data_IF_831233213155
#
_entry.id   IF_831233213155
#
_cell.length_a   1.000
_cell.length_b   1.000
_cell.length_c   1.000
_cell.angle_alpha   90.00
_cell.angle_beta   90.00
_cell.angle_gamma   90.00
#
_symmetry.space_group_name_H-M   'P 1'
#
loop_
_entity.id
_entity.type
_entity.pdbx_description
1 polymer ?
#
# COMPACT_ATOMS: atom_id res chain seq x y z
N UNK A 1 29.81 25.60 24.54
CA UNK A 1 28.19 25.02 25.33
C UNK A 1 28.13 23.60 23.67
N UNK A 2 28.78 22.85 24.29
CA UNK A 2 28.57 21.35 23.37
C UNK A 2 27.02 21.32 23.18
N UNK A 3 26.60 21.58 22.09
CA UNK A 3 25.01 20.62 22.02
C UNK A 3 25.07 19.22 21.75
N UNK A 4 24.47 18.65 22.86
CA UNK A 4 24.99 17.39 22.42
C UNK A 4 24.17 16.04 21.37
N UNK A 5 25.06 16.15 20.51
CA UNK A 5 24.45 15.76 19.22
C UNK A 5 23.34 14.76 19.67
N UNK A 6 22.28 14.68 18.76
CA UNK A 6 21.14 14.29 19.28
C UNK A 6 21.69 12.50 18.74
N UNK A 7 21.10 11.07 19.60
CA UNK A 7 21.43 10.36 19.11
C UNK A 7 20.58 10.06 17.93
N UNK A 8 21.54 9.15 17.18
CA UNK A 8 20.98 8.87 15.77
C UNK A 8 21.23 7.00 15.52
N UNK A 9 19.85 6.59 15.11
CA UNK A 9 19.81 5.00 14.75
C UNK A 9 18.77 5.21 13.79
N UNK A 10 18.45 3.69 13.73
CA UNK A 10 18.13 3.21 12.59
C UNK A 10 15.58 3.91 12.96
N UNK A 11 15.92 3.46 13.96
CA UNK A 11 13.97 4.16 14.14
C UNK A 11 13.75 5.23 13.47
N UNK A 12 14.35 6.65 13.06
CA UNK A 12 12.99 7.25 12.45
C UNK A 12 13.06 7.09 11.06
N UNK A 13 13.74 6.10 10.57
CA UNK A 13 14.02 6.12 8.83
C UNK A 13 12.84 4.73 8.75
N UNK A 14 12.75 4.26 9.65
CA UNK A 14 11.72 2.94 9.81
C UNK A 14 10.04 3.52 9.87
N UNK A 15 10.06 4.45 10.54
CA UNK A 15 9.30 5.13 10.96
C UNK A 15 8.14 6.06 9.41
N UNK A 16 8.55 5.97 8.62
CA UNK A 16 8.38 5.87 7.64
C UNK A 16 7.58 5.10 6.92
N UNK A 17 7.48 3.96 7.31
CA UNK A 17 6.98 2.61 7.01
C UNK A 17 5.33 2.78 7.61
N UNK A 18 5.10 3.41 8.67
CA UNK A 18 3.83 3.38 9.55
C UNK A 18 2.61 4.17 8.92
N UNK A 19 1.93 3.57 8.82
CA UNK A 19 0.71 4.57 8.39
C UNK A 19 0.33 5.79 9.00
N UNK A 20 0.94 6.44 10.44
CA UNK A 20 0.32 7.42 10.81
C UNK A 20 1.75 8.79 10.78
N UNK A 21 2.44 7.98 9.84
CA UNK A 21 3.74 9.05 9.22
C UNK A 21 2.85 9.89 8.00
N UNK A 22 3.78 11.68 8.58
CA UNK A 22 2.94 12.42 7.44
C UNK A 22 2.88 12.45 6.08
N UNK A 23 3.94 11.38 5.52
CA UNK A 23 3.73 10.81 4.24
C UNK A 23 3.17 10.41 4.01
N UNK A 24 1.83 9.17 4.76
CA UNK A 24 1.01 8.45 4.47
C UNK A 24 0.04 8.75 3.31
N UNK A 25 -0.72 9.98 3.38
CA UNK A 25 -1.16 10.61 2.82
C UNK A 25 -0.71 10.85 1.30
N UNK A 26 -1.04 10.09 0.28
CA UNK A 26 -0.52 10.77 -1.69
C UNK A 26 -1.81 11.19 -2.31
N UNK A 27 -1.84 12.08 -2.85
CA UNK A 27 -2.29 12.43 -3.35
C UNK A 27 -2.32 12.45 -5.01
N UNK A 28 -3.23 10.79 -5.25
CA UNK A 28 -2.81 10.38 -6.74
C UNK A 28 -2.75 11.65 -7.95
N UNK A 29 -2.96 12.56 -8.26
CA UNK A 29 -3.34 13.93 -9.02
C UNK A 29 -1.78 14.32 -9.06
N UNK A 30 -0.97 14.14 -8.39
CA UNK A 30 0.16 14.95 -8.06
C UNK A 30 1.15 14.22 -7.63
N UNK A 31 2.41 14.57 -8.93
CA UNK A 31 3.88 13.63 -8.96
C UNK A 31 4.23 13.36 -7.73
N UNK A 32 4.74 12.15 -7.32
CA UNK A 32 4.94 12.05 -6.15
C UNK A 32 6.04 12.70 -5.90
N UNK A 33 5.93 13.75 -4.26
CA UNK A 33 6.83 14.36 -4.33
C UNK A 33 8.50 13.70 -3.97
N UNK A 34 9.67 14.02 -4.34
CA UNK A 34 10.73 13.35 -3.75
C UNK A 34 11.16 12.88 -3.03
N UNK A 35 10.12 11.58 -1.94
CA UNK A 35 10.89 10.86 -1.48
C UNK A 35 11.21 9.47 -1.36
N UNK A 36 12.48 10.00 -1.85
CA UNK A 36 12.93 8.26 -2.23
C UNK A 36 12.96 7.29 -2.15
N UNK A 37 12.46 7.26 0.01
CA UNK A 37 11.52 6.28 0.67
C UNK A 37 10.90 5.38 -0.22
N UNK A 38 9.97 6.40 0.11
CA UNK A 38 8.94 5.73 -0.58
C UNK A 38 8.85 4.67 -2.43
N UNK A 39 9.51 5.57 -3.08
CA UNK A 39 10.16 5.30 -4.41
C UNK A 39 10.29 3.66 -4.29
N UNK A 40 11.31 3.65 -3.38
CA UNK A 40 12.26 2.57 -3.03
C UNK A 40 11.71 1.54 -2.53
N UNK A 41 10.36 2.13 -1.77
CA UNK A 41 9.70 0.43 -1.35
C UNK A 41 8.51 0.01 -1.91
N UNK A 42 8.42 0.92 -3.47
CA UNK A 42 7.64 0.45 -4.23
C UNK A 42 7.72 -0.77 -5.08
N UNK A 43 6.53 -1.88 -4.67
CA UNK A 43 6.77 -2.99 -5.61
C UNK A 43 5.69 -2.88 -6.54
N UNK A 44 6.10 -2.93 -7.73
CA UNK A 44 5.95 -3.13 -9.74
C UNK A 44 5.04 -3.97 -9.17
N UNK A 45 3.57 -4.16 -9.23
CA UNK A 45 2.45 -5.23 -9.20
C UNK A 45 2.01 -5.67 -10.86
N UNK A 46 1.47 -6.30 -11.62
CA UNK A 46 0.63 -6.82 -12.66
C UNK A 46 0.05 -5.23 -12.90
N UNK A 47 -1.07 -5.18 -11.85
CA UNK A 47 -2.26 -4.42 -12.06
C UNK A 47 -1.78 -2.82 -12.56
N UNK A 48 -0.20 -2.66 -12.16
CA UNK A 48 0.79 -1.28 -12.80
C UNK A 48 0.25 -1.40 -14.00
N UNK A 49 1.28 -2.39 -14.80
CA UNK A 49 1.58 -2.66 -16.37
C UNK A 49 -0.15 -2.69 -17.01
N UNK A 50 -1.13 -3.56 -16.69
CA UNK A 50 -2.67 -3.23 -16.98
C UNK A 50 -2.83 -1.97 -17.03
N UNK A 51 -3.07 -0.98 -16.00
CA UNK A 51 -3.33 0.82 -15.73
C UNK A 51 -2.36 1.31 -17.05
N UNK A 52 -1.72 1.03 -17.42
CA UNK A 52 -0.24 1.67 -18.13
C UNK A 52 -0.78 1.24 -19.52
N UNK A 53 -1.25 0.28 -19.74
CA UNK A 53 -1.68 -0.23 -21.02
C UNK A 53 -2.50 0.25 -21.38
N UNK A 54 -3.97 0.43 -20.37
CA UNK A 54 -4.98 0.70 -20.65
C UNK A 54 -5.05 2.22 -21.16
N UNK A 55 -4.26 3.67 -20.18
CA UNK A 55 -4.48 4.60 -20.02
C UNK A 55 -3.29 4.68 -21.56
N UNK A 56 -2.15 4.43 -22.47
CA UNK A 56 -1.32 4.29 -22.98
C UNK A 56 -2.10 3.97 -24.83
N UNK A 57 -3.19 3.18 -24.40
CA UNK A 57 -3.92 2.73 -25.65
C UNK A 57 -4.86 3.53 -25.85
N UNK A 58 -5.34 4.25 -24.56
CA UNK A 58 -6.74 5.41 -24.61
C UNK A 58 -6.50 6.79 -25.41
N UNK A 59 -6.68 6.50 -27.09
CA UNK A 59 -6.30 7.57 -28.21
C UNK A 59 -7.58 8.20 -28.68
N UNK A 60 -8.63 7.57 -28.22
CA UNK A 60 -9.72 7.85 -28.69
C UNK A 60 -10.83 8.10 -28.26
N UNK A 61 -11.96 9.12 -28.42
CA UNK A 61 -13.68 9.37 -27.72
C UNK A 61 -13.24 9.37 -26.75
N UNK A 62 -14.39 9.47 -25.94
CA UNK A 62 -14.45 9.33 -24.72
C UNK A 62 -13.63 7.71 -23.67
N UNK A 63 -13.41 8.21 -22.54
CA UNK A 63 -12.99 7.16 -21.91
C UNK A 63 -13.02 7.20 -20.37
N UNK A 64 -13.40 6.19 -19.89
CA UNK A 64 -13.47 6.37 -18.25
C UNK A 64 -12.84 5.12 -17.49
N UNK A 65 -11.99 5.84 -17.44
CA UNK A 65 -10.92 4.17 -16.51
C UNK A 65 -11.66 3.85 -15.17
N UNK A 66 -11.98 3.49 -15.17
CA UNK A 66 -12.55 3.12 -13.18
C UNK A 66 -10.98 2.09 -12.43
N UNK A 67 -10.87 2.90 -11.37
CA UNK A 67 -9.45 2.00 -10.57
C UNK A 67 -10.52 1.97 -9.34
N UNK A 68 -10.62 0.52 -9.20
CA UNK A 68 -11.34 -0.19 -8.08
C UNK A 68 -10.94 -0.61 -6.97
N UNK A 69 -10.88 -0.34 -5.76
CA UNK A 69 -10.50 -1.01 -4.68
C UNK A 69 -10.81 -0.46 -3.49
N UNK A 70 -10.30 -1.16 -2.17
CA UNK A 70 -10.65 -0.99 -1.31
C UNK A 70 -9.84 0.15 -0.34
N UNK A 71 -10.08 0.67 0.55
CA UNK A 71 -9.05 1.53 1.42
C UNK A 71 -7.81 0.74 1.77
N UNK A 72 -6.73 2.09 1.45
CA UNK A 72 -5.45 1.28 1.28
C UNK A 72 -4.44 0.26 0.78
N UNK A 73 -5.37 -0.09 -0.75
CA UNK A 73 -4.46 -0.99 -1.26
C UNK A 73 -3.74 -0.18 -2.41
N UNK A 74 -3.23 1.14 -2.01
CA UNK A 74 -2.25 1.89 -2.42
C UNK A 74 -3.07 2.45 -4.24
N UNK A 75 -4.41 2.97 -4.84
CA UNK A 75 -4.48 3.24 -5.83
C UNK A 75 -4.07 4.81 -5.69
N UNK A 76 -4.14 6.03 -4.79
CA UNK A 76 -3.25 7.22 -4.93
C UNK A 76 -1.88 6.67 -5.35
N UNK A 77 -1.51 5.97 -4.63
CA UNK A 77 -0.38 5.78 -4.99
C UNK A 77 0.66 5.40 -5.89
N UNK A 78 -0.69 4.80 -6.61
CA UNK A 78 -0.16 4.08 -8.43
C UNK A 78 -0.38 4.92 -9.33
N UNK A 79 -1.70 6.06 -9.20
CA UNK A 79 -1.92 6.91 -9.94
C UNK A 79 -0.79 8.12 -10.39
N UNK A 80 -0.09 8.63 -8.80
CA UNK A 80 0.77 9.55 -8.77
C UNK A 80 2.23 9.22 -9.58
N UNK A 81 2.33 7.51 -9.23
CA UNK A 81 3.62 7.20 -9.95
C UNK A 81 3.42 7.14 -11.44
N UNK A 82 2.17 6.81 -11.98
CA UNK A 82 2.07 6.85 -13.58
C UNK A 82 1.73 8.35 -13.95
N UNK A 83 1.78 9.07 -13.12
CA UNK A 83 1.77 10.69 -13.44
C UNK A 83 3.20 10.90 -13.94
N UNK A 84 4.38 9.96 -12.60
CA UNK A 84 5.99 10.11 -13.15
C UNK A 84 5.97 9.42 -14.37
N UNK A 85 5.66 8.32 -14.56
CA UNK A 85 6.23 7.62 -15.64
C UNK A 85 5.95 7.58 -16.42
N UNK A 86 4.32 7.91 -17.29
CA UNK A 86 4.14 8.54 -18.58
C UNK A 86 2.72 9.62 -18.53
N UNK A 87 3.60 10.69 -18.12
CA UNK A 87 3.46 12.31 -17.91
C UNK A 87 2.33 12.59 -19.22
N UNK A 88 3.02 12.27 -20.71
CA UNK A 88 2.07 12.64 -21.87
C UNK A 88 0.87 12.13 -22.19
N UNK A 89 0.87 10.79 -21.82
CA UNK A 89 -0.49 9.62 -21.27
C UNK A 89 -1.37 10.27 -20.43
N UNK A 90 -1.24 10.93 -19.10
CA UNK A 90 -1.93 10.96 -17.99
C UNK A 90 -2.44 12.19 -18.32
N UNK A 91 -1.93 13.52 -18.74
CA UNK A 91 -1.87 14.83 -19.07
C UNK A 91 -3.85 14.77 -20.06
N UNK A 92 -3.60 13.73 -20.73
CA UNK A 92 -4.98 13.53 -21.42
C UNK A 92 -5.73 13.00 -20.97
N UNK A 93 -6.28 13.06 -19.74
CA UNK A 93 -7.00 12.26 -18.64
C UNK A 93 -7.34 13.62 -17.75
N UNK A 94 -8.68 13.56 -17.15
CA UNK A 94 -9.03 13.94 -15.28
C UNK A 94 -8.98 12.91 -14.63
N UNK A 95 -7.76 12.85 -13.33
CA UNK A 95 -7.97 12.18 -12.44
C UNK A 95 -8.35 13.09 -11.77
N UNK A 96 -9.67 12.16 -10.95
CA UNK A 96 -10.32 12.00 -9.45
C UNK A 96 -9.63 11.11 -8.61
N UNK A 97 -9.07 11.15 -7.58
CA UNK A 97 -8.33 9.90 -6.65
C UNK A 97 -9.46 9.41 -5.40
N UNK A 98 -11.02 10.19 -5.25
CA UNK A 98 -11.28 9.14 -4.64
C UNK A 98 -12.78 10.06 -4.74
N UNK A 99 -13.73 8.89 -4.87
CA UNK A 99 -15.19 9.52 -5.62
C UNK A 99 -15.65 9.82 -4.55
N UNK A 100 -15.53 10.31 -3.07
CA UNK A 100 -16.16 10.58 -2.16
C UNK A 100 -15.82 11.75 -1.61
N UNK A 101 -14.60 12.39 -2.40
CA UNK A 101 -14.09 13.93 -2.24
C UNK A 101 -15.19 14.33 -2.34
N UNK A 102 -16.00 15.56 -1.95
CA UNK A 102 -16.58 16.71 -2.22
C UNK A 102 -16.04 18.16 -2.22
N UNK A 103 -15.53 19.00 -3.44
CA UNK A 103 -15.41 20.33 -3.02
C UNK A 103 -16.31 21.52 -2.56
N UNK A 104 -17.80 21.19 -1.81
CA UNK A 104 -18.64 21.80 -1.74
C UNK A 104 -19.25 21.28 -0.63
N UNK A 105 -19.37 22.04 0.55
CA UNK A 105 -19.81 21.41 1.73
C UNK A 105 -21.24 21.32 1.43
N UNK A 106 -22.04 21.78 0.59
CA UNK A 106 -23.34 21.35 0.22
C UNK A 106 -24.06 20.53 -0.65
N UNK A 107 -23.07 19.88 -1.14
CA UNK A 107 -22.87 18.70 -2.33
C UNK A 107 -22.62 17.47 -1.88
N UNK A 108 -23.17 16.50 -1.86
CA UNK A 108 -23.28 14.97 -1.75
C UNK A 108 -21.95 14.67 -2.60
N UNK A 109 -21.24 13.69 -2.23
CA UNK A 109 -20.38 12.69 -3.20
C UNK A 109 -21.25 12.14 -4.22
N UNK A 110 -22.41 11.84 -4.35
CA UNK A 110 -23.20 11.46 -5.15
C UNK A 110 -23.32 12.87 -6.54
N UNK A 111 -23.63 13.78 -5.86
CA UNK A 111 -23.74 15.03 -6.64
C UNK A 111 -22.52 15.51 -7.68
N UNK A 112 -21.46 15.23 -7.05
CA UNK A 112 -19.97 15.31 -7.01
C UNK A 112 -19.85 14.53 -8.67
N UNK A 113 -20.15 13.00 -8.32
CA UNK A 113 -19.95 12.03 -9.11
C UNK A 113 -20.44 11.97 -10.37
N UNK A 114 -22.01 12.64 -10.37
CA UNK A 114 -22.99 12.78 -11.63
C UNK A 114 -22.26 13.79 -12.24
N UNK A 115 -22.08 15.10 -11.88
CA UNK A 115 -21.08 16.08 -12.52
C UNK A 115 -20.04 15.76 -13.30
N UNK A 116 -18.58 14.90 -12.65
CA UNK A 116 -17.98 14.11 -12.88
C UNK A 116 -17.96 13.49 -14.75
N UNK A 117 -19.43 12.63 -14.17
CA UNK A 117 -19.67 11.67 -15.23
C UNK A 117 -20.40 11.55 -16.14
N UNK A 118 -20.72 13.42 -16.33
CA UNK A 118 -21.93 14.02 -17.03
C UNK A 118 -21.81 13.82 -18.54
N UNK A 119 -20.68 13.14 -19.03
CA UNK A 119 -20.56 13.23 -20.55
C UNK A 119 -20.23 11.48 -20.95
N UNK A 120 -20.67 10.91 -19.59
CA UNK A 120 -20.92 9.65 -19.68
C UNK A 120 -22.29 9.23 -19.90
N UNK A 121 -23.12 10.29 -19.23
CA UNK A 121 -24.33 9.45 -19.63
C UNK A 121 -24.65 9.36 -20.57
N UNK A 122 -26.18 8.15 -20.97
CA UNK A 122 -26.02 7.20 -21.79
C UNK A 122 -26.51 8.05 -22.91
N UNK A 123 -27.30 9.38 -23.01
CA UNK A 123 -27.50 10.25 -23.88
C UNK A 123 -26.25 11.37 -24.33
N UNK A 124 -25.35 11.65 -23.57
CA UNK A 124 -23.61 11.83 -24.26
C UNK A 124 -23.15 11.25 -24.85
N UNK A 125 -23.43 9.79 -24.55
CA UNK A 125 -22.07 8.82 -25.46
C UNK A 125 -21.52 8.83 -26.69
N UNK A 126 -22.34 9.31 -27.51
CA UNK A 126 -22.88 9.43 -28.93
C UNK A 126 -22.36 11.24 -29.24
N UNK A 127 -21.95 11.97 -28.65
CA UNK A 127 -21.66 13.21 -29.07
C UNK A 127 -19.73 13.12 -29.21
N UNK A 128 -19.40 14.44 -29.40
CA UNK A 128 -18.79 14.62 -30.01
C UNK A 128 -17.31 15.37 -29.22
N UNK A 129 -17.48 14.84 -27.83
CA UNK A 129 -16.94 15.52 -26.79
C UNK A 129 -15.74 14.75 -26.51
N UNK A 130 -14.02 14.67 -26.24
CA UNK A 130 -13.21 13.48 -26.04
C UNK A 130 -12.76 13.66 -24.88
N UNK A 131 -14.02 13.68 -23.77
CA UNK A 131 -13.90 13.55 -22.55
C UNK A 131 -12.86 12.35 -21.71
N UNK A 132 -12.01 12.66 -21.26
CA UNK A 132 -11.09 11.19 -20.49
C UNK A 132 -11.11 11.18 -18.84
N UNK A 133 -11.34 10.40 -18.29
CA UNK A 133 -11.59 10.15 -16.89
C UNK A 133 -10.90 8.96 -16.09
N UNK A 134 -9.82 9.08 -15.32
CA UNK A 134 -9.19 8.30 -14.37
C UNK A 134 -10.13 8.42 -13.07
N UNK A 135 -10.78 7.46 -12.84
CA UNK A 135 -11.54 7.40 -11.41
C UNK A 135 -11.46 6.58 -10.41
N UNK A 136 -10.32 6.82 -9.55
CA UNK A 136 -10.39 6.17 -8.39
C UNK A 136 -11.64 6.15 -7.45
N UNK A 137 -12.11 4.99 -7.33
CA UNK A 137 -13.49 4.62 -6.49
C UNK A 137 -13.59 3.53 -5.40
N UNK A 138 -13.86 3.49 -4.17
CA UNK A 138 -14.53 2.02 -3.68
C UNK A 138 -15.40 1.60 -4.36
N UNK A 139 -15.39 0.24 -4.43
CA UNK A 139 -16.54 -0.98 -4.78
C UNK A 139 -17.83 -0.16 -4.53
N UNK A 140 -17.76 -0.15 -3.26
CA UNK A 140 -19.20 0.08 -2.28
C UNK A 140 -19.52 1.49 -2.55
N UNK A 141 -18.47 2.92 -2.82
CA UNK A 141 -19.41 4.39 -3.24
C UNK A 141 -19.31 3.93 -4.83
N UNK A 142 -18.78 3.37 -5.60
CA UNK A 142 -19.84 2.89 -6.78
C UNK A 142 -20.99 1.95 -6.86
N UNK A 143 -20.82 1.08 -6.04
CA UNK A 143 -21.95 0.68 -5.82
C UNK A 143 -23.33 1.68 -5.71
N UNK A 144 -23.12 1.97 -5.14
CA UNK A 144 -24.28 3.46 -4.02
C UNK A 144 -24.45 4.34 -5.18
N UNK A 145 -23.62 4.90 -6.03
CA UNK A 145 -23.63 5.74 -7.30
C UNK A 145 -24.90 5.31 -8.39
N UNK A 146 -24.30 3.91 -8.94
CA UNK A 146 -25.39 2.89 -9.92
C UNK A 146 -26.70 2.89 -9.01
N UNK A 147 -27.09 2.55 -7.72
CA UNK A 147 -27.88 2.34 -7.73
C UNK A 147 -29.08 3.65 -7.24
N UNK A 148 -28.22 4.80 -7.12
CA UNK A 148 -29.32 6.20 -6.70
C UNK A 148 -29.16 6.81 -8.24
N UNK A 149 -28.34 6.60 -8.98
CA UNK A 149 -28.08 7.19 -10.06
C UNK A 149 -28.12 7.00 -11.89
N UNK A 150 -28.07 5.61 -11.44
CA UNK A 150 -28.27 4.15 -12.76
C UNK A 150 -28.67 4.55 -13.58
N UNK A 151 -30.01 5.39 -13.59
CA UNK A 151 -31.24 5.58 -14.74
C UNK A 151 -30.43 6.34 -15.70
N UNK A 152 -29.32 7.02 -15.15
CA UNK A 152 -28.56 8.09 -16.64
C UNK A 152 -27.35 7.29 -17.07
N UNK A 153 -27.23 6.30 -16.64
CA UNK A 153 -25.58 5.49 -16.77
C UNK A 153 -25.89 3.85 -17.01
N UNK A 154 -27.01 3.73 -18.02
CA UNK A 154 -27.63 2.31 -17.92
C UNK A 154 -26.59 1.54 -18.89
N UNK A 155 -24.87 2.20 -19.77
CA UNK A 155 -24.57 1.83 -20.27
C UNK A 155 -23.17 1.13 -19.59
N UNK A 156 -22.91 2.40 -18.80
CA UNK A 156 -22.27 2.06 -17.30
C UNK A 156 -22.47 0.85 -16.60
N UNK A 157 -23.63 0.66 -15.78
CA UNK A 157 -24.13 0.14 -15.09
C UNK A 157 -24.26 -1.45 -15.50
N UNK A 158 -24.48 -1.08 -17.27
CA UNK A 158 -24.27 -2.88 -17.79
C UNK A 158 -22.50 -2.98 -17.66
N UNK A 159 -21.67 -2.44 -18.06
CA UNK A 159 -20.50 -2.36 -18.26
C UNK A 159 -20.00 -3.26 -17.08
N UNK A 160 -20.28 -2.35 -15.80
CA UNK A 160 -19.96 -2.72 -14.74
C UNK A 160 -20.58 -4.13 -14.29
N UNK A 161 -21.39 -4.74 -14.40
CA UNK A 161 -22.40 -6.15 -14.07
C UNK A 161 -21.80 -7.33 -15.11
N UNK A 162 -21.59 -6.83 -16.07
CA UNK A 162 -20.75 -7.78 -17.22
C UNK A 162 -19.68 -8.33 -17.17
N UNK A 163 -18.52 -7.32 -15.90
CA UNK A 163 -17.23 -7.51 -16.18
C UNK A 163 -17.35 -7.87 -14.50
N UNK A 164 -18.29 -8.15 -14.05
CA UNK A 164 -18.14 -8.64 -12.65
C UNK A 164 -17.31 -7.55 -11.54
N UNK A 165 -17.64 -6.15 -11.89
CA UNK A 165 -16.74 -5.66 -11.20
C UNK A 165 -16.93 -5.58 -9.87
N UNK A 166 -17.84 -5.89 -9.44
CA UNK A 166 -18.58 -5.70 -7.56
C UNK A 166 -18.91 -7.48 -7.27
N UNK A 167 -18.35 -8.15 -7.96
CA UNK A 167 -18.18 -9.73 -7.20
C UNK A 167 -16.66 -10.36 -7.36
N UNK A 168 -16.29 -10.30 -6.13
CA UNK A 168 -15.15 -10.67 -6.26
C UNK A 168 -14.51 -12.45 -6.17
N UNK A 169 -15.66 -12.85 -6.23
CA UNK A 169 -15.68 -14.44 -6.16
C UNK A 169 -15.62 -15.36 -7.59
N UNK A 170 -15.44 -14.32 -8.88
CA UNK A 170 -15.95 -15.59 -10.06
C UNK A 170 -14.68 -15.69 -10.56
N UNK A 171 -14.22 -16.71 -11.10
CA UNK A 171 -12.96 -16.77 -11.91
C UNK A 171 -13.03 -16.08 -13.70
N UNK A 172 -12.51 -14.88 -13.84
CA UNK A 172 -12.50 -14.17 -15.03
C UNK A 172 -12.48 -14.92 -16.42
N UNK A 173 -14.05 -15.18 -16.79
CA UNK A 173 -14.57 -15.44 -17.96
C UNK A 173 -13.96 -14.10 -18.82
N UNK A 174 -13.23 -13.92 -19.54
CA UNK A 174 -12.60 -12.48 -20.56
C UNK A 174 -13.96 -12.08 -21.09
N UNK A 175 -14.13 -10.90 -20.97
CA UNK A 175 -14.23 -10.07 -22.35
C UNK A 175 -14.77 -8.71 -21.89
N UNK A 176 -13.31 -7.75 -22.11
CA UNK A 176 -12.94 -6.55 -22.00
C UNK A 176 -13.49 -5.69 -23.25
N UNK A 177 -14.56 -5.71 -23.82
CA UNK A 177 -14.75 -4.78 -25.02
C UNK A 177 -15.42 -3.50 -24.71
N UNK A 178 -15.30 -2.47 -24.18
CA UNK A 178 -15.86 -1.02 -24.47
C UNK A 178 -14.79 -0.01 -24.75
N UNK A 179 -15.46 0.26 -25.88
CA UNK A 179 -14.17 1.47 -26.26
C UNK A 179 -14.07 2.85 -25.48
N UNK A 180 -15.40 2.88 -24.76
CA UNK A 180 -15.65 3.77 -23.44
C UNK A 180 -15.43 3.61 -22.15
N UNK A 181 -15.71 2.16 -21.48
CA UNK A 181 -15.49 1.76 -20.52
C UNK A 181 -14.26 1.08 -19.99
N UNK A 182 -13.05 1.51 -19.20
CA UNK A 182 -12.05 0.30 -18.86
C UNK A 182 -12.24 0.46 -17.39
N UNK A 183 -11.80 -1.09 -16.50
CA UNK A 183 -11.39 -0.69 -15.08
C UNK A 183 -9.93 -1.65 -15.19
N UNK A 184 -8.98 -1.72 -14.20
CA UNK A 184 -8.43 -2.36 -13.38
C UNK A 184 -9.33 -2.33 -11.89
N UNK A 185 -9.29 -3.75 -11.30
CA UNK A 185 -9.72 -4.13 -9.79
C UNK A 185 -8.25 -4.68 -8.79
N UNK A 186 -8.42 -3.50 -8.21
CA UNK A 186 -7.34 -4.11 -6.93
C UNK A 186 -7.81 -4.87 -5.92
N UNK A 187 -9.10 -5.42 -5.55
CA UNK A 187 -9.57 -5.99 -5.05
C UNK A 187 -9.06 -8.01 -5.54
N UNK A 188 -8.92 -7.64 -6.90
CA UNK A 188 -8.86 -9.15 -7.72
C UNK A 188 -7.28 -9.40 -6.91
N UNK A 189 -6.26 -8.16 -6.42
CA UNK A 189 -4.82 -8.64 -6.51
C UNK A 189 -3.89 -9.42 -5.15
N UNK A 190 -4.55 -10.21 -5.33
CA UNK A 190 -3.83 -11.35 -4.01
C UNK A 190 -2.18 -11.37 -4.12
N UNK A 191 -2.01 -10.55 -3.03
CA UNK A 191 -0.30 -11.10 -2.47
C UNK A 191 0.58 -12.17 -2.90
N UNK A 192 -0.08 -13.30 -3.20
CA UNK A 192 0.69 -14.65 -2.92
C UNK A 192 -0.01 -15.03 -4.33
N UNK A 193 0.37 -16.42 -4.96
CA UNK A 193 -0.02 -17.37 -5.69
C UNK A 193 0.46 -18.84 -4.78
N UNK A 194 -0.52 -19.73 -5.52
CA UNK A 194 -0.11 -20.92 -5.36
C UNK A 194 0.22 -21.76 -6.46
N UNK A 195 1.69 -21.90 -6.18
CA UNK A 195 2.62 -22.84 -7.51
C UNK A 195 2.90 -24.20 -6.97
N UNK A 196 3.78 -25.10 -7.90
CA UNK A 196 3.26 -26.38 -8.19
C UNK A 196 4.18 -26.89 -6.69
N UNK A 197 4.94 -25.87 -6.32
CA UNK A 197 6.03 -25.83 -4.85
C UNK A 197 5.47 -25.21 -3.77
N UNK A 198 4.56 -25.32 -3.53
CA UNK A 198 3.68 -24.61 -2.56
C UNK A 198 3.34 -22.68 -2.50
N UNK A 199 2.96 -22.36 -1.82
CA UNK A 199 2.12 -20.97 -1.67
C UNK A 199 3.52 -20.20 -1.96
N UNK A 200 3.42 -18.66 -2.99
CA UNK A 200 4.55 -17.99 -2.83
C UNK A 200 4.39 -16.53 -2.39
N UNK A 201 4.60 -15.75 -2.49
CA UNK A 201 4.42 -14.29 -2.61
C UNK A 201 5.85 -13.71 -3.02
N UNK A 202 5.82 -12.75 -3.90
CA UNK A 202 7.25 -12.17 -4.70
C UNK A 202 7.02 -10.88 -4.43
N UNK A 203 5.67 -9.74 -3.70
CA UNK A 203 5.70 -8.98 -3.13
C UNK A 203 6.45 -9.01 -1.96
N UNK A 204 5.85 -10.44 -0.72
CA UNK A 204 6.09 -9.90 0.42
C UNK A 204 7.76 -9.83 0.61
N UNK A 205 8.44 -11.16 -0.21
CA UNK A 205 9.49 -11.22 -0.60
C UNK A 205 10.52 -9.87 -0.91
N UNK A 206 9.69 -9.06 -1.98
CA UNK A 206 10.37 -7.66 -2.33
C UNK A 206 10.37 -6.65 -1.04
N UNK A 207 9.44 -7.35 -0.30
CA UNK A 207 9.52 -5.85 0.51
C UNK A 207 10.67 -6.18 1.94
N UNK A 208 10.36 -7.49 2.28
CA UNK A 208 11.87 -7.65 3.27
C UNK A 208 12.67 -7.34 2.51
N UNK A 209 13.60 -7.93 1.24
CA UNK A 209 14.32 -7.54 0.51
C UNK A 209 14.86 -6.36 0.49
N UNK A 210 13.70 -5.31 0.12
CA UNK A 210 13.69 -3.58 0.16
C UNK A 210 14.41 -3.20 1.78
N UNK A 211 13.96 -3.75 2.43
CA UNK A 211 14.17 -3.79 3.88
C UNK A 211 15.37 -4.15 4.49
N UNK A 212 16.14 -4.82 3.66
CA UNK A 212 17.50 -4.94 4.72
C UNK A 212 18.56 -5.58 3.69
N UNK A 213 18.10 -5.37 2.36
CA UNK A 213 19.17 -5.99 1.05
C UNK A 213 20.14 -4.87 1.37
N UNK A 214 21.71 -5.19 1.56
CA UNK A 214 22.96 -4.40 1.64
C UNK A 214 23.40 -3.79 0.40
N UNK A 215 22.70 -2.35 0.29
CA UNK A 215 23.10 -1.65 -1.42
C UNK A 215 23.07 -0.33 -0.62
N UNK A 216 24.44 0.34 -1.12
CA UNK A 216 24.14 2.12 -0.89
C UNK A 216 22.73 2.81 -1.39
N UNK A 217 21.90 2.42 -2.18
CA UNK A 217 20.77 3.04 -2.78
C UNK A 217 19.70 2.74 -1.69
N UNK A 218 19.20 1.72 -1.12
CA UNK A 218 18.92 1.20 0.52
C UNK A 218 19.27 2.09 1.84
N UNK A 219 17.92 3.05 1.81
CA UNK A 219 18.15 4.06 3.09
C UNK A 219 18.07 3.20 3.96
N UNK A 220 17.35 2.65 4.61
CA UNK A 220 17.29 1.60 5.98
C UNK A 220 18.59 0.92 6.00
N UNK A 221 19.34 0.59 5.20
CA UNK A 221 20.41 -0.17 5.35
C UNK A 221 21.51 0.86 5.51
N UNK A 222 21.41 1.85 4.66
CA UNK A 222 22.42 3.21 4.73
C UNK A 222 22.42 3.75 6.22
N UNK A 223 21.55 4.19 6.77
CA UNK A 223 20.81 4.37 8.29
C UNK A 223 21.32 3.30 9.58
N UNK A 224 21.59 1.96 9.23
CA UNK A 224 21.56 1.13 10.32
C UNK A 224 23.58 1.17 10.11
N UNK A 225 24.40 1.22 8.97
CA UNK A 225 25.66 1.14 8.87
C UNK A 225 26.03 1.99 9.51
N UNK A 226 25.63 3.51 9.44
CA UNK A 226 26.00 4.59 9.63
C UNK A 226 25.98 4.91 11.29
N UNK A 227 24.61 4.51 11.56
CA UNK A 227 24.42 5.19 13.26
C UNK A 227 24.16 3.63 13.98
N UNK A 228 24.48 2.32 13.76
CA UNK A 228 23.76 1.12 14.56
C UNK A 228 25.17 0.67 14.76
N UNK A 229 26.00 0.16 13.89
CA UNK A 229 26.97 -0.56 13.33
C UNK A 229 28.07 -0.24 14.66
N UNK A 230 28.21 1.30 14.58
CA UNK A 230 29.34 1.90 15.71
C UNK A 230 28.97 2.45 17.08
N UNK A 231 27.48 2.28 17.16
CA UNK A 231 26.68 2.21 18.18
C UNK A 231 27.42 1.72 19.74
N UNK A 232 27.51 2.71 20.57
CA UNK A 232 27.93 2.30 22.22
C UNK A 232 26.85 1.40 22.73
N UNK A 233 25.80 1.40 21.99
CA UNK A 233 24.29 0.57 22.29
C UNK A 233 24.23 -0.74 21.56
N UNK A 234 25.29 -0.70 20.24
CA UNK A 234 25.51 -1.48 19.55
C UNK A 234 24.72 -3.20 20.19
N UNK A 235 25.36 -3.73 21.14
CA UNK A 235 25.30 -4.91 21.88
C UNK A 235 23.96 -4.90 22.46
N UNK A 236 23.85 -4.12 22.76
CA UNK A 236 22.05 -3.96 23.77
C UNK A 236 20.76 -3.61 23.35
N UNK A 237 21.09 -2.77 21.96
CA UNK A 237 19.79 -2.41 21.32
C UNK A 237 18.69 -3.38 20.63
N UNK A 238 17.56 -3.41 21.15
CA UNK A 238 17.10 -4.57 20.53
C UNK A 238 16.45 -4.24 18.95
N UNK A 239 16.29 -2.98 18.49
CA UNK A 239 16.21 -2.76 17.16
C UNK A 239 17.19 -3.20 16.46
N UNK A 240 18.20 -3.15 16.67
CA UNK A 240 19.70 -3.65 16.15
C UNK A 240 20.02 -5.06 15.43
N UNK A 241 19.12 -5.30 16.70
CA UNK A 241 19.37 -7.21 16.59
C UNK A 241 18.23 -8.27 15.79
N UNK A 242 17.07 -6.98 16.05
CA UNK A 242 15.52 -7.19 15.04
C UNK A 242 15.86 -7.64 13.65
N UNK A 243 16.79 -6.14 13.36
CA UNK A 243 16.56 -5.77 11.87
C UNK A 243 17.84 -7.16 11.52
N UNK A 244 19.54 -7.25 12.03
CA UNK A 244 20.00 -8.33 11.64
C UNK A 244 19.41 -9.81 11.40
N UNK A 245 17.71 -9.98 12.62
CA UNK A 245 17.39 -10.97 12.36
C UNK A 245 16.75 -11.56 11.31
N UNK A 246 16.01 -10.04 11.04
CA UNK A 246 15.12 -10.37 9.49
C UNK A 246 16.30 -9.70 8.37
N UNK A 247 17.54 -9.88 8.34
CA UNK A 247 18.44 -9.67 7.17
C UNK A 247 18.38 -11.17 6.90
N UNK A 248 18.34 -11.98 7.53
CA UNK A 248 18.32 -13.60 7.22
C UNK A 248 17.60 -13.92 6.20
N UNK A 249 17.92 -14.35 5.25
CA UNK A 249 17.08 -14.81 3.96
C UNK A 249 16.29 -16.25 4.70
N UNK A 250 16.79 -16.99 5.16
CA UNK A 250 15.97 -18.05 5.78
C UNK A 250 14.78 -17.45 6.81
N UNK A 251 14.67 -16.18 7.30
CA UNK A 251 14.08 -16.05 8.23
C UNK A 251 13.04 -15.02 7.35
N UNK A 252 13.48 -14.39 6.32
CA UNK A 252 12.42 -13.54 5.04
C UNK A 252 11.04 -14.63 4.63
N UNK A 253 12.06 -15.92 4.27
CA UNK A 253 11.14 -17.05 3.49
C UNK A 253 10.20 -17.83 4.89
N UNK A 254 10.39 -17.76 5.80
CA UNK A 254 9.45 -18.43 7.44
C UNK A 254 8.64 -17.04 7.44
N UNK A 255 9.03 -15.82 7.30
CA UNK A 255 8.24 -14.30 7.79
C UNK A 255 7.15 -14.75 6.84
N UNK A 256 7.70 -15.02 5.28
CA UNK A 256 6.67 -15.18 4.23
C UNK A 256 5.69 -16.51 4.33
N UNK A 257 6.07 -17.41 4.28
CA UNK A 257 5.10 -18.22 4.30
C UNK A 257 4.28 -18.05 5.74
N UNK A 258 4.76 -17.74 7.01
CA UNK A 258 3.68 -17.79 8.19
C UNK A 258 2.64 -16.09 7.84
N UNK A 259 3.11 -15.15 6.85
CA UNK A 259 1.68 -14.59 6.35
C UNK A 259 1.02 -15.04 5.61
N UNK A 260 2.15 -15.52 4.47
CA UNK A 260 0.54 -16.60 3.46
C UNK A 260 -0.75 -17.01 3.88
N UNK A 261 0.42 -18.19 5.22
CA UNK A 261 -0.62 -18.78 6.03
C UNK A 261 -1.74 -18.10 6.66
N UNK A 262 -1.13 -17.13 7.18
CA UNK A 262 -1.99 -15.97 7.61
C UNK A 262 -3.16 -15.70 6.66
N UNK A 263 -2.88 -15.25 5.44
CA UNK A 263 -4.14 -15.08 4.49
C UNK A 263 -4.75 -15.61 4.49
N UNK A 264 -4.35 -16.96 4.24
CA UNK A 264 -5.16 -18.17 4.02
C UNK A 264 -6.36 -18.56 5.10
N UNK A 265 -5.42 -19.22 5.76
CA UNK A 265 -6.11 -19.47 7.25
C UNK A 265 -7.25 -18.88 7.93
N UNK A 266 -7.13 -17.59 8.13
CA UNK A 266 -7.87 -16.49 8.82
C UNK A 266 -8.84 -15.71 7.21
N UNK A 267 -8.63 -16.16 6.56
CA UNK A 267 -9.52 -15.23 5.28
C UNK A 267 -9.44 -13.75 5.31
N UNK A 268 -8.04 -13.36 5.70
CA UNK A 268 -7.31 -12.02 6.25
C UNK A 268 -7.29 -11.14 5.18
N UNK A 269 -7.64 -10.20 4.06
CA UNK A 269 -6.96 -9.32 3.55
C UNK A 269 -6.07 -8.64 4.14
N UNK A 270 -4.95 -8.61 3.94
CA UNK A 270 -3.60 -7.96 4.04
C UNK A 270 -3.56 -6.62 3.16
N UNK A 271 -3.53 -5.19 3.36
CA UNK A 271 -3.40 -4.73 2.38
C UNK A 271 -1.51 -4.62 2.49
N UNK A 272 -0.87 -3.67 1.47
CA UNK A 272 0.48 -3.30 1.41
C UNK A 272 1.02 -2.63 2.32
N UNK A 273 -0.33 -1.64 2.77
CA UNK A 273 -0.02 -0.80 4.16
C UNK A 273 0.12 -1.63 5.18
N UNK A 274 -0.42 -2.44 5.85
CA UNK A 274 -0.46 -2.97 6.50
C UNK A 274 1.03 -3.87 6.44
N UNK A 275 1.14 -4.40 5.62
CA UNK A 275 2.29 -5.09 5.83
C UNK A 275 3.38 -3.93 5.78
N UNK A 276 3.59 -2.86 5.43
CA UNK A 276 4.81 -2.43 5.48
C UNK A 276 4.99 -1.88 6.75
N UNK A 277 3.63 -1.59 7.92
CA UNK A 277 3.28 -1.51 9.61
C UNK A 277 4.07 -2.33 10.26
N UNK A 278 3.79 -3.99 9.47
CA UNK A 278 4.17 -5.20 9.71
C UNK A 278 5.60 -5.21 9.99
N UNK A 279 5.98 -4.93 9.07
CA UNK A 279 7.79 -4.43 8.51
C UNK A 279 8.32 -3.44 9.85
N UNK A 280 7.77 -2.80 9.94
CA UNK A 280 8.20 -1.70 10.71
C UNK A 280 8.16 -2.74 12.37
N UNK A 281 7.08 -2.51 12.60
CA UNK A 281 7.18 -3.74 13.87
C UNK A 281 7.60 -4.97 14.06
N UNK A 282 8.38 -5.46 13.44
CA UNK A 282 9.12 -6.75 13.15
C UNK A 282 10.39 -5.91 13.47
N UNK A 283 10.78 -4.39 13.34
CA UNK A 283 12.20 -4.40 14.05
C UNK A 283 12.26 -3.25 14.86
N UNK A 284 11.06 -2.48 15.15
CA UNK A 284 11.21 -1.74 16.20
C UNK A 284 9.88 -2.00 17.14
N UNK A 285 10.58 -2.81 18.50
CA UNK A 285 9.66 -2.67 20.14
C UNK A 285 8.65 -1.99 20.05
N UNK A 286 7.37 -2.57 20.32
CA UNK A 286 6.45 -2.51 20.37
C UNK A 286 6.67 -0.82 21.55
N UNK A 287 7.22 -1.20 22.96
CA UNK A 287 7.15 -0.26 23.53
C UNK A 287 8.53 0.63 23.56
N UNK A 288 9.38 0.61 22.61
CA UNK A 288 10.30 1.40 22.07
C UNK A 288 9.59 1.99 20.76
N UNK A 289 8.34 1.68 20.05
CA UNK A 289 7.68 2.47 18.98
C UNK A 289 7.41 4.12 19.23
N UNK A 290 6.72 4.18 20.29
CA UNK A 290 6.27 5.84 20.78
C UNK A 290 7.48 6.73 21.58
N UNK A 291 8.45 6.24 21.99
CA UNK A 291 9.67 6.88 22.02
C UNK A 291 10.29 7.37 21.02
N UNK A 292 10.94 9.28 21.52
CA UNK A 292 11.82 9.52 20.34
C UNK A 292 13.26 8.81 20.35
N UNK A 293 14.21 9.44 19.62
CA UNK A 293 15.32 8.26 20.06
C UNK A 293 16.45 9.06 20.75
N UNK A 294 16.16 9.88 21.23
CA UNK A 294 16.87 10.19 22.63
C UNK A 294 16.32 9.06 23.93
N UNK A 295 14.56 9.00 23.94
CA UNK A 295 14.04 8.43 25.16
C UNK A 295 14.43 6.87 24.69
N UNK A 296 14.33 6.28 23.73
CA UNK A 296 15.25 4.73 23.32
C UNK A 296 16.71 4.70 24.05
N UNK A 297 17.78 6.08 23.63
CA UNK A 297 18.73 5.37 24.14
C UNK A 297 18.75 5.35 25.47
N UNK A 298 18.10 6.28 26.14
CA UNK A 298 18.02 6.71 28.12
C UNK A 298 17.57 5.07 28.12
N UNK A 299 16.62 4.34 27.70
CA UNK A 299 15.86 3.08 28.15
C UNK A 299 17.04 2.10 27.40
N UNK A 300 17.05 2.03 26.57
CA UNK A 300 17.82 0.86 26.21
C UNK A 300 19.36 1.04 26.95
N UNK A 301 19.84 1.62 27.24
CA UNK A 301 21.12 2.21 27.91
C UNK A 301 21.19 1.71 29.94
N UNK A 302 19.92 1.47 30.13
CA UNK A 302 19.31 0.79 31.48
C UNK A 302 18.47 -0.31 30.61
N UNK A 303 18.62 -1.22 29.82
CA UNK A 303 17.96 -2.58 29.60
C UNK A 303 18.73 -3.57 30.57
N UNK A 304 17.84 -4.61 31.65
CA UNK A 304 18.47 -5.59 31.97
C UNK A 304 18.46 -6.72 30.75
N UNK A 305 18.76 -8.01 31.06
CA UNK A 305 19.07 -9.10 29.97
C UNK A 305 17.92 -9.70 29.68
N UNK A 306 17.10 -9.72 30.77
CA UNK A 306 15.62 -10.41 30.74
C UNK A 306 14.55 -9.17 29.94
N UNK A 307 14.75 -7.98 29.68
CA UNK A 307 14.12 -6.84 28.93
C UNK A 307 14.35 -6.76 27.35
N UNK A 308 16.12 -6.89 27.52
CA UNK A 308 16.55 -7.09 26.24
C UNK A 308 15.79 -8.30 25.55
N UNK A 309 15.97 -9.49 26.05
CA UNK A 309 15.74 -10.65 25.50
C UNK A 309 14.03 -10.40 24.93
N UNK A 310 12.98 -10.10 25.91
CA UNK A 310 11.59 -9.64 25.87
C UNK A 310 11.35 -8.72 24.61
N UNK A 311 12.25 -7.81 24.02
CA UNK A 311 12.14 -7.40 22.93
C UNK A 311 13.05 -7.49 21.72
N UNK A 312 13.64 -8.73 21.75
CA UNK A 312 13.91 -9.30 20.36
C UNK A 312 13.68 -10.39 20.10
N UNK A 313 13.84 -10.93 18.74
CA UNK A 313 12.76 -12.02 18.15
C UNK A 313 13.88 -13.72 18.37
N UNK A 314 12.91 -14.42 18.65
CA UNK A 314 11.69 -14.54 18.58
C UNK A 314 10.65 -14.68 20.03
N UNK A 315 11.12 -13.83 20.81
CA UNK A 315 10.42 -13.94 22.13
C UNK A 315 9.03 -12.63 21.68
N UNK A 316 9.47 -11.80 21.09
CA UNK A 316 9.15 -10.48 20.58
C UNK A 316 7.62 -10.69 19.71
N UNK A 317 7.86 -11.38 18.71
CA UNK A 317 6.85 -11.99 17.72
C UNK A 317 6.08 -13.00 18.26
N UNK A 318 6.19 -13.81 19.35
CA UNK A 318 5.44 -15.02 19.58
C UNK A 318 4.64 -14.97 21.18
N UNK A 319 5.76 -14.19 22.03
CA UNK A 319 5.40 -14.31 23.72
C UNK A 319 5.18 -12.79 24.32
N UNK A 320 5.02 -12.00 23.06
CA UNK A 320 4.48 -10.78 23.66
C UNK A 320 3.21 -10.41 24.33
N UNK A 321 2.73 -10.45 25.83
CA UNK A 321 1.24 -10.33 25.52
C UNK A 321 0.52 -9.30 25.14
N UNK A 322 0.97 -8.39 24.63
CA UNK A 322 0.59 -6.55 24.27
C UNK A 322 0.69 -6.62 22.42
N UNK A 323 0.54 -7.77 22.33
CA UNK A 323 1.32 -8.28 20.32
C UNK A 323 -0.55 -8.60 19.81
N UNK A 324 -1.55 -8.94 21.21
CA UNK A 324 -2.90 -8.86 20.87
C UNK A 324 -3.61 -7.78 20.25
N UNK A 325 -3.53 -6.47 19.79
CA UNK A 325 -4.32 -5.54 20.00
C UNK A 325 -4.15 -4.74 18.43
N UNK A 326 -2.40 -5.03 17.69
CA UNK A 326 -2.00 -4.28 17.05
C UNK A 326 -2.10 -5.38 15.68
N UNK A 327 -3.21 -5.13 14.72
CA UNK A 327 -3.12 -6.22 13.37
C UNK A 327 -3.36 -7.34 13.26
N UNK A 328 -4.72 -7.69 12.41
CA UNK A 328 -4.83 -9.02 12.40
C UNK A 328 -3.60 -9.77 11.73
N UNK A 329 -2.06 -9.68 11.03
CA UNK A 329 -1.33 -10.43 11.07
C UNK A 329 -0.88 -10.66 12.33
N UNK A 330 -0.88 -10.51 13.72
CA UNK A 330 -0.11 -10.63 14.89
C UNK A 330 -0.68 -11.76 15.48
N UNK A 331 -2.37 -11.15 15.31
CA UNK A 331 -3.32 -12.25 16.19
C UNK A 331 -3.24 -13.99 15.42
N UNK A 332 -3.36 -13.98 13.80
CA UNK A 332 -2.24 -15.10 13.41
C UNK A 332 -1.09 -15.76 13.79
N UNK A 333 -0.53 -14.93 13.68
CA UNK A 333 0.82 -15.40 14.19
C UNK A 333 0.70 -16.22 15.29
N UNK A 334 0.07 -15.85 16.42
CA UNK A 334 0.21 -15.91 17.45
C UNK A 334 -0.10 -17.61 17.78
N UNK A 335 -1.28 -17.63 16.89
CA UNK A 335 -2.52 -18.76 16.86
C UNK A 335 -2.08 -20.02 16.56
#
# INVERSE_FOLDING_TARGET
>A
MHNPKEHQCLKPILGNLQEASREAVVDGSQVLQENGFKKYFHVKRPIQEELEAIIKTANKGKQLVLVCGNVGDGKSHLLSLLHQQCPDAMKNFTVHNDATESNNPKETYLDTLEKLLHNFKDENLQDQVTDKIILAVNLGTLTNFLAERGTNFGQLQAYVKQNNILDTDTEKDTKKVSDVFSHVNFADYHLYELTEQGANSEVILSLFKRLTQNTPTNPVWASYQNHCVSCELAEKCPIKFNYEFVMEKQVQEKLTHLLIKCIVQYKHLISVRALLNFLHDLVVPLELAPLSTAEVYTKVKRYQVKTFINNIHPNYLFEHPDYQPFTNIYTCLTQ
#
